data_IF_460135674379
#
_entry.id   IF_460135674379
#
_cell.length_a   1.000
_cell.length_b   1.000
_cell.length_c   1.000
_cell.angle_alpha   90.00
_cell.angle_beta   90.00
_cell.angle_gamma   90.00
#
_symmetry.space_group_name_H-M   'P 1'
#
loop_
_entity.id
_entity.type
_entity.pdbx_description
1 polymer ?
#
# COMPACT_ATOMS: atom_id res chain seq x y z
N UNK A 1 -1.89 1.16 -5.15
CA UNK A 1 -3.05 0.69 -4.44
C UNK A 1 -4.32 0.95 -5.48
N UNK A 2 -4.41 1.98 -6.20
CA UNK A 2 -6.17 1.98 -7.00
C UNK A 2 -5.64 1.22 -7.87
N UNK A 3 -4.34 0.84 -8.68
CA UNK A 3 -4.27 -0.34 -9.80
C UNK A 3 -4.99 -1.45 -8.82
N UNK A 4 -4.34 -1.57 -7.97
CA UNK A 4 -4.64 -3.62 -7.12
C UNK A 4 -5.79 -3.05 -7.03
N UNK A 5 -6.82 -2.25 -6.21
CA UNK A 5 -8.25 -2.50 -6.21
C UNK A 5 -8.69 -2.70 -7.56
N UNK A 6 -8.83 -1.55 -8.53
CA UNK A 6 -9.04 -2.06 -10.07
C UNK A 6 -8.97 -3.46 -10.77
N UNK A 7 -7.96 -4.29 -10.40
CA UNK A 7 -7.59 -5.36 -10.67
C UNK A 7 -8.42 -6.63 -10.41
N UNK A 8 -8.98 -6.23 -9.02
CA UNK A 8 -9.97 -7.22 -8.32
C UNK A 8 -11.43 -6.41 -7.80
N UNK A 9 -11.34 -5.62 -9.25
CA UNK A 9 -13.00 -5.42 -9.66
C UNK A 9 -13.42 -3.77 -8.70
N UNK A 10 -13.08 -3.64 -7.70
CA UNK A 10 -13.03 -2.50 -6.91
C UNK A 10 -12.90 -1.13 -7.49
N UNK A 11 -14.14 -0.53 -7.88
CA UNK A 11 -13.92 0.95 -8.92
C UNK A 11 -14.33 1.90 -7.92
N UNK A 12 -14.99 2.05 -6.40
CA UNK A 12 -15.63 3.17 -6.38
C UNK A 12 -14.96 3.20 -4.95
N UNK A 13 -14.12 4.03 -5.13
CA UNK A 13 -12.99 4.22 -3.95
C UNK A 13 -12.97 5.74 -3.07
N UNK A 14 -13.10 5.35 -1.53
CA UNK A 14 -12.64 6.96 -0.92
C UNK A 14 -11.70 6.67 -0.18
N UNK A 15 -10.90 8.30 -0.83
CA UNK A 15 -10.08 8.56 -0.01
C UNK A 15 -10.02 9.66 1.02
N UNK A 16 -9.42 9.05 2.49
CA UNK A 16 -9.52 10.16 3.62
C UNK A 16 -7.80 10.48 3.56
N UNK A 17 -8.27 11.68 3.78
CA UNK A 17 -7.01 12.71 3.04
C UNK A 17 -7.00 13.95 4.49
N UNK A 18 -5.82 14.65 5.23
CA UNK A 18 -5.59 15.54 6.00
C UNK A 18 -4.68 16.29 5.28
N UNK A 19 -3.22 15.58 5.31
CA UNK A 19 -1.83 15.79 4.97
C UNK A 19 -2.04 15.78 3.50
N UNK A 20 -1.23 16.94 2.92
CA UNK A 20 -1.27 17.16 1.91
C UNK A 20 -2.57 17.10 0.27
N UNK A 21 -4.17 17.08 0.97
CA UNK A 21 -5.10 16.88 0.52
C UNK A 21 -5.61 17.22 -1.23
N UNK A 22 -4.39 18.52 -1.23
CA UNK A 22 -5.21 19.39 -2.41
C UNK A 22 -3.98 18.48 -3.35
N UNK A 23 -2.74 18.25 -3.07
CA UNK A 23 -1.90 17.69 -3.90
C UNK A 23 -2.57 16.19 -4.32
N UNK A 24 -3.12 15.10 -3.77
CA UNK A 24 -3.77 14.08 -3.67
C UNK A 24 -4.46 14.36 -4.79
N UNK A 25 -5.73 14.99 -4.24
CA UNK A 25 -6.67 15.77 -5.13
C UNK A 25 -6.34 15.96 -6.45
N UNK A 26 -5.41 16.66 -6.51
CA UNK A 26 -4.68 17.46 -8.14
C UNK A 26 -4.69 16.35 -8.90
N UNK A 27 -3.77 15.29 -8.17
CA UNK A 27 -3.00 13.91 -8.63
C UNK A 27 -4.04 12.88 -9.23
N UNK A 28 -5.26 12.71 -8.54
CA UNK A 28 -6.52 11.41 -8.34
C UNK A 28 -7.37 11.79 -9.42
N UNK A 29 -7.58 13.72 -9.37
CA UNK A 29 -8.91 14.34 -9.51
C UNK A 29 -10.16 13.55 -8.95
N UNK A 30 -11.27 12.95 -9.80
CA UNK A 30 -12.43 12.39 -9.49
C UNK A 30 -12.35 10.35 -9.64
N UNK A 31 -10.49 10.12 -10.65
CA UNK A 31 -10.37 8.86 -10.71
C UNK A 31 -10.69 8.41 -12.12
N UNK A 32 -11.11 9.50 -12.96
CA UNK A 32 -11.70 9.10 -14.12
C UNK A 32 -9.99 8.22 -15.00
N UNK A 33 -9.10 9.32 -15.11
CA UNK A 33 -8.05 8.74 -15.51
C UNK A 33 -7.41 7.59 -15.03
N UNK A 34 -7.68 7.16 -14.33
CA UNK A 34 -7.22 5.80 -13.47
C UNK A 34 -8.19 4.78 -13.63
N UNK A 35 -9.24 4.90 -14.51
CA UNK A 35 -10.38 4.01 -14.69
C UNK A 35 -11.49 3.77 -13.47
N UNK A 36 -11.78 4.58 -12.55
CA UNK A 36 -11.89 4.07 -11.24
C UNK A 36 -12.73 5.42 -11.09
N UNK A 37 -13.95 5.25 -9.77
CA UNK A 37 -14.58 6.55 -9.20
C UNK A 37 -14.00 7.00 -7.62
N UNK A 38 -12.94 8.51 -7.58
CA UNK A 38 -12.44 8.78 -6.73
C UNK A 38 -13.33 9.44 -5.96
N UNK A 39 -13.50 9.36 -4.56
CA UNK A 39 -14.52 10.59 -3.80
C UNK A 39 -13.43 10.67 -2.30
N UNK A 40 -13.30 12.14 -2.05
CA UNK A 40 -12.25 12.75 -1.46
C UNK A 40 -13.00 13.15 -0.20
N UNK A 41 -12.59 12.46 1.02
CA UNK A 41 -13.18 12.89 2.68
C UNK A 41 -12.20 13.67 3.02
N UNK A 42 -12.26 14.88 3.41
CA UNK A 42 -11.31 16.15 3.72
C UNK A 42 -11.15 16.21 5.42
N UNK A 43 -10.79 15.78 5.92
CA UNK A 43 -10.52 15.98 7.39
C UNK A 43 -9.48 17.61 7.50
N UNK A 44 -10.55 18.50 8.52
CA UNK A 44 -10.09 19.63 9.13
C UNK A 44 -9.29 19.95 10.50
N UNK A 45 -9.36 18.15 10.75
CA UNK A 45 -8.40 17.74 11.68
C UNK A 45 -7.94 16.08 11.88
N UNK A 46 -6.57 16.16 12.39
CA UNK A 46 -6.73 14.27 12.42
C UNK A 46 -7.56 13.95 13.45
N UNK A 47 -8.27 12.95 12.62
CA UNK A 47 -9.34 12.39 13.41
C UNK A 47 -9.03 10.53 13.43
N UNK A 48 -7.51 10.19 13.24
CA UNK A 48 -7.00 8.72 13.18
C UNK A 48 -7.31 7.97 12.05
N UNK A 49 -6.84 7.07 12.58
CA UNK A 49 -7.15 5.86 11.00
C UNK A 49 -8.60 5.44 11.11
N UNK A 50 -9.45 5.16 12.71
CA UNK A 50 -10.86 5.15 12.33
C UNK A 50 -11.70 6.09 12.75
N UNK A 51 -11.38 7.16 12.81
CA UNK A 51 -11.91 8.10 12.86
C UNK A 51 -12.13 8.89 11.35
N UNK A 52 -11.04 8.81 10.46
CA UNK A 52 -11.22 9.16 9.23
C UNK A 52 -12.13 8.63 8.09
N UNK A 53 -12.34 7.38 8.72
CA UNK A 53 -12.85 6.58 7.98
C UNK A 53 -14.63 6.41 8.51
N UNK A 54 -14.63 6.80 9.98
CA UNK A 54 -15.98 7.38 10.40
C UNK A 54 -16.66 8.38 9.90
N UNK A 55 -16.11 9.86 9.46
CA UNK A 55 -15.81 10.68 8.42
C UNK A 55 -16.99 10.17 7.22
N UNK A 56 -16.91 8.77 6.36
CA UNK A 56 -16.55 8.51 5.09
C UNK A 56 -18.09 7.60 5.43
N UNK A 57 -18.44 7.28 6.60
CA UNK A 57 -19.77 6.12 6.82
C UNK A 57 -20.41 6.45 5.38
N UNK A 58 -21.04 7.73 5.54
CA UNK A 58 -22.26 7.48 4.47
C UNK A 58 -22.14 6.95 2.98
N UNK A 59 -21.10 7.33 2.81
CA UNK A 59 -20.44 6.11 1.17
C UNK A 59 -20.24 4.78 1.67
N UNK A 60 -20.03 4.12 2.71
CA UNK A 60 -19.29 3.27 2.67
C UNK A 60 -20.21 2.09 3.58
N UNK A 61 -21.42 2.76 4.35
CA UNK A 61 -22.62 2.12 5.02
C UNK A 61 -23.21 0.92 4.59
N UNK A 62 -23.49 0.77 3.03
CA UNK A 62 -24.57 0.20 2.02
C UNK A 62 -23.53 -1.63 1.74
N UNK A 63 -22.53 -1.91 2.28
CA UNK A 63 -22.18 -3.06 2.03
C UNK A 63 -20.72 -2.88 2.86
N UNK A 64 -20.21 -4.47 2.89
CA UNK A 64 -18.70 -4.70 2.87
C UNK A 64 -17.70 -3.87 2.23
N UNK A 65 -17.22 -3.34 3.04
CA UNK A 65 -15.77 -2.33 2.32
C UNK A 65 -14.72 -2.75 3.31
N UNK A 66 -13.55 -2.37 1.94
CA UNK A 66 -11.94 -2.40 2.44
C UNK A 66 -11.44 -1.06 2.73
N UNK A 67 -10.67 -1.27 3.43
CA UNK A 67 -9.70 -0.31 4.25
C UNK A 67 -8.21 -0.96 3.48
N UNK A 68 -7.65 0.03 3.04
CA UNK A 68 -5.89 0.09 2.65
C UNK A 68 -4.98 1.36 3.11
N UNK A 69 -4.31 0.98 3.86
CA UNK A 69 -3.50 2.32 3.91
C UNK A 69 -2.65 2.88 2.46
N UNK A 70 -2.44 3.86 2.47
CA UNK A 70 -2.39 4.84 0.94
C UNK A 70 -0.59 4.43 1.29
N UNK A 71 0.17 4.09 1.82
CA UNK A 71 1.70 3.94 2.17
C UNK A 71 2.50 2.26 2.00
N UNK A 72 0.67 1.64 1.82
CA UNK A 72 1.31 -0.22 1.94
C UNK A 72 1.70 0.16 -0.06
N UNK A 73 2.98 -1.05 -0.09
CA UNK A 73 2.93 -1.67 -1.50
C UNK A 73 2.77 -2.96 -1.40
N UNK A 74 1.69 -3.54 -2.39
CA UNK A 74 1.30 -5.40 -2.01
C UNK A 74 0.60 -5.49 -3.34
N UNK A 75 1.14 -6.90 -3.61
CA UNK A 75 -0.03 -7.74 -4.17
C UNK A 75 -0.67 -8.82 -3.78
N UNK A 76 -1.30 -8.29 -2.34
CA UNK A 76 -2.27 -9.03 -1.98
C UNK A 76 -3.58 -9.23 -2.61
N UNK A 77 -3.62 -11.03 -2.81
CA UNK A 77 -5.01 -11.49 -3.57
C UNK A 77 -6.30 -10.89 -2.43
N UNK A 78 -6.72 -9.50 -2.65
CA UNK A 78 -8.02 -9.15 -2.01
C UNK A 78 -9.19 -9.70 -2.70
N UNK A 79 -9.61 -10.23 -3.55
CA UNK A 79 -10.72 -11.28 -3.88
C UNK A 79 -10.88 -12.60 -3.04
N UNK A 80 -9.08 -13.19 -2.58
CA UNK A 80 -9.28 -14.20 -1.34
C UNK A 80 -9.46 -13.76 -0.14
N UNK A 81 -8.79 -12.47 0.40
CA UNK A 81 -9.35 -11.85 1.79
C UNK A 81 -10.51 -12.00 1.66
N UNK A 82 -11.39 -11.08 0.90
CA UNK A 82 -12.83 -10.96 0.92
C UNK A 82 -13.95 -12.11 1.11
N UNK A 83 -13.23 -13.36 0.09
CA UNK A 83 -13.73 -14.59 0.19
C UNK A 83 -13.92 -15.03 1.32
N UNK A 84 -12.75 -15.02 2.51
CA UNK A 84 -12.18 -15.61 3.90
C UNK A 84 -13.18 -14.90 4.41
N UNK A 85 -13.30 -13.60 4.21
CA UNK A 85 -14.16 -12.59 5.47
C UNK A 85 -15.48 -13.20 5.34
N UNK A 86 -16.44 -13.37 4.15
CA UNK A 86 -17.75 -13.68 3.97
C UNK A 86 -17.86 -15.29 4.28
N UNK A 87 -16.98 -16.11 4.53
CA UNK A 87 -16.72 -17.55 4.71
C UNK A 87 -16.97 -17.45 6.47
N UNK A 88 -15.86 -16.69 6.98
CA UNK A 88 -15.89 -16.70 8.13
C UNK A 88 -17.04 -15.76 8.95
N UNK A 89 -17.78 -15.19 8.36
CA UNK A 89 -19.12 -14.19 9.04
C UNK A 89 -18.26 -13.14 9.84
N UNK A 90 -17.77 -12.42 8.90
CA UNK A 90 -16.46 -11.69 10.21
C UNK A 90 -17.07 -10.09 10.11
N UNK A 91 -17.02 -9.68 11.59
CA UNK A 91 -17.20 -8.51 11.44
C UNK A 91 -16.01 -7.24 10.90
N UNK A 92 -14.80 -7.88 11.46
CA UNK A 92 -13.33 -7.34 10.67
C UNK A 92 -12.72 -8.37 10.73
N UNK A 93 -11.86 -8.16 9.14
CA UNK A 93 -10.81 -9.25 8.83
C UNK A 93 -9.69 -8.14 8.70
N UNK A 94 -8.89 -8.74 9.57
CA UNK A 94 -7.26 -8.35 9.61
C UNK A 94 -6.61 -8.83 8.27
N UNK A 95 -5.74 -8.38 7.22
CA UNK A 95 -4.94 -8.76 6.40
C UNK A 95 -3.85 -8.97 6.97
N UNK A 96 -3.00 -9.71 7.63
CA UNK A 96 -2.02 -10.13 7.70
C UNK A 96 -0.72 -10.78 7.24
N UNK A 97 0.88 -10.29 7.01
CA UNK A 97 2.02 -10.96 6.71
C UNK A 97 3.04 -11.48 7.64
N UNK A 98 3.71 -12.38 6.88
CA UNK A 98 4.80 -12.45 8.25
C UNK A 98 5.89 -11.81 7.80
N UNK A 99 6.49 -11.08 9.20
CA UNK A 99 7.56 -10.72 8.77
C UNK A 99 8.73 -10.94 9.66
N UNK A 100 10.11 -10.97 8.99
CA UNK A 100 10.94 -11.47 10.02
C UNK A 100 11.41 -10.51 11.23
N UNK A 101 10.80 -9.44 11.09
CA UNK A 101 10.90 -8.25 12.40
C UNK A 101 9.86 -7.64 12.68
N UNK A 102 9.00 -8.01 13.62
CA UNK A 102 7.82 -7.94 13.47
C UNK A 102 7.58 -6.97 14.79
N UNK A 103 8.56 -6.20 15.40
CA UNK A 103 8.37 -5.11 17.00
C UNK A 103 7.91 -3.51 16.06
N UNK A 104 7.94 -3.30 15.11
CA UNK A 104 7.56 -1.91 14.57
C UNK A 104 6.07 -2.33 14.12
N UNK A 105 5.27 -3.09 13.92
CA UNK A 105 3.76 -3.86 13.50
C UNK A 105 3.21 -4.17 14.86
N UNK A 106 1.89 -4.07 14.29
CA UNK A 106 0.79 -4.48 15.24
C UNK A 106 1.02 -6.07 14.95
N UNK A 107 1.20 -6.76 15.81
CA UNK A 107 1.25 -8.49 16.20
C UNK A 107 -0.02 -8.70 16.15
N UNK A 108 -0.29 -9.57 15.68
CA UNK A 108 -1.58 -10.76 15.72
C UNK A 108 -1.68 -12.27 16.33
N UNK A 109 -1.87 -12.86 17.04
CA UNK A 109 -2.10 -14.00 16.73
C UNK A 109 -3.69 -14.46 16.83
N UNK A 110 -3.51 -15.89 15.74
CA UNK A 110 -5.01 -16.31 15.42
C UNK A 110 -5.21 -17.43 16.06
N UNK A 111 -6.51 -17.92 15.95
CA UNK A 111 -6.56 -19.47 16.68
C UNK A 111 -6.23 -20.37 15.65
N UNK A 112 -6.66 -21.62 15.09
CA UNK A 112 -6.63 -22.61 13.93
C UNK A 112 -7.77 -22.17 12.67
N UNK A 113 -8.56 -21.54 13.07
CA UNK A 113 -9.54 -21.48 13.03
C UNK A 113 -9.05 -19.55 11.67
N UNK A 114 -8.41 -19.01 12.41
CA UNK A 114 -7.79 -17.86 11.67
C UNK A 114 -8.83 -16.75 12.65
N UNK A 115 -9.32 -17.50 14.02
CA UNK A 115 -9.82 -16.42 14.63
C UNK A 115 -8.84 -15.58 15.82
N UNK A 116 -8.74 -14.34 15.45
CA UNK A 116 -8.03 -13.54 16.31
C UNK A 116 -8.15 -13.34 18.04
N UNK A 117 -7.33 -14.06 18.85
CA UNK A 117 -6.58 -14.07 19.76
C UNK A 117 -6.11 -12.95 20.89
N UNK A 118 -5.54 -12.56 20.16
CA UNK A 118 -4.48 -11.38 20.49
C UNK A 118 -3.86 -10.42 19.61
N UNK A 119 -4.28 -9.10 19.97
CA UNK A 119 -4.03 -7.92 19.25
C UNK A 119 -2.64 -7.47 20.08
N UNK A 120 -1.81 -6.80 19.82
CA UNK A 120 -0.69 -6.40 20.79
C UNK A 120 0.07 -5.17 19.56
N UNK A 121 -0.17 -3.49 19.67
CA UNK A 121 0.45 -2.86 18.42
C UNK A 121 1.63 -2.43 19.37
N UNK A 122 2.99 -2.53 18.68
CA UNK A 122 4.58 -2.47 18.56
C UNK A 122 4.79 -3.21 20.15
N UNK A 123 5.42 -4.28 20.03
CA UNK A 123 5.19 -4.69 21.48
C UNK A 123 6.36 -4.67 21.73
N UNK A 124 7.01 -4.88 22.80
CA UNK A 124 8.31 -4.88 23.43
C UNK A 124 9.57 -6.42 22.85
N UNK A 125 10.10 -6.29 22.81
CA UNK A 125 11.21 -7.88 22.13
C UNK A 125 10.81 -9.06 23.44
N UNK A 126 10.24 -8.47 24.90
CA UNK A 126 9.51 -9.70 25.66
C UNK A 126 8.30 -10.52 25.61
N UNK A 127 7.28 -9.79 24.66
CA UNK A 127 6.22 -9.88 23.78
C UNK A 127 5.81 -10.43 22.52
N UNK A 128 6.95 -10.49 21.71
CA UNK A 128 7.05 -11.40 20.61
C UNK A 128 6.91 -12.77 20.28
N UNK A 129 5.97 -12.86 19.81
CA UNK A 129 5.68 -14.68 19.90
C UNK A 129 4.82 -14.67 18.66
N UNK A 130 4.99 -14.05 17.70
CA UNK A 130 4.24 -14.50 16.26
C UNK A 130 5.33 -13.53 15.49
N UNK A 131 5.30 -14.12 14.21
CA UNK A 131 5.81 -13.01 12.91
C UNK A 131 4.91 -12.53 12.19
N UNK A 132 3.39 -12.71 12.74
CA UNK A 132 2.20 -12.21 11.96
C UNK A 132 1.63 -10.86 12.11
N UNK A 133 1.66 -9.89 11.62
CA UNK A 133 1.85 -8.72 11.08
C UNK A 133 0.34 -7.89 10.95
N UNK A 134 0.06 -6.94 11.67
CA UNK A 134 -1.16 -6.21 10.96
C UNK A 134 -0.43 -4.88 9.79
N UNK A 135 -1.22 -5.52 8.41
CA UNK A 135 -0.93 -4.57 7.40
C UNK A 135 -1.28 -3.54 7.09
N UNK A 136 -2.27 -2.85 7.80
CA UNK A 136 -3.13 -1.91 7.51
C UNK A 136 -4.04 -2.09 6.43
N UNK A 137 -4.32 -3.25 5.84
CA UNK A 137 -5.57 -3.87 5.38
C UNK A 137 -6.55 -4.21 6.09
N UNK A 138 -7.87 -3.96 6.44
CA UNK A 138 -8.85 -4.59 6.09
C UNK A 138 -10.43 -5.02 5.66
N UNK A 139 -11.09 -5.78 5.84
CA UNK A 139 -12.02 -5.96 5.60
C UNK A 139 -13.68 -5.71 6.51
N UNK A 140 -14.35 -5.28 6.27
CA UNK A 140 -14.97 -4.65 7.41
C UNK A 140 -16.82 -4.66 7.14
N UNK A 141 -17.46 -4.87 7.93
CA UNK A 141 -19.09 -4.71 7.56
C UNK A 141 -19.61 -3.08 8.51
N UNK A 142 -20.20 -2.72 7.66
CA UNK A 142 -20.56 -1.50 8.01
C UNK A 142 -20.95 -1.76 9.45
N UNK A 143 -21.09 -2.06 10.51
CA UNK A 143 -21.97 -2.33 11.72
C UNK A 143 -20.61 -1.96 12.98
N UNK A 144 -19.25 -1.94 11.81
CA UNK A 144 -18.36 -1.58 13.11
C UNK A 144 -18.14 -0.01 12.73
N UNK A 145 -19.00 0.84 12.46
CA UNK A 145 -19.20 2.05 12.54
C UNK A 145 -19.78 2.33 13.97
N UNK A 146 -20.30 1.33 14.79
CA UNK A 146 -21.06 1.74 16.39
C UNK A 146 -19.74 1.36 16.58
N UNK A 147 -18.50 1.12 16.83
CA UNK A 147 -17.31 1.43 17.75
C UNK A 147 -16.31 2.13 17.57
N UNK A 148 -16.98 3.76 16.66
CA UNK A 148 -15.97 4.70 16.10
C UNK A 148 -17.24 6.08 16.56
N UNK A 149 -17.07 6.70 17.14
CA UNK A 149 -17.53 7.92 17.64
C UNK A 149 -16.95 9.09 16.56
N UNK A 150 -18.45 9.91 16.19
CA UNK A 150 -18.08 10.49 15.45
C UNK A 150 -17.00 12.21 15.89
N UNK A 151 -16.12 12.53 14.93
CA UNK A 151 -15.60 13.22 14.94
C UNK A 151 -14.39 13.36 16.54
N UNK A 152 -14.40 12.30 16.72
CA UNK A 152 -13.44 11.96 17.39
C UNK A 152 -11.81 11.62 17.16
N UNK A 153 -10.88 11.43 17.80
CA UNK A 153 -9.60 11.05 16.91
C UNK A 153 -9.66 8.97 17.43
N UNK A 154 -9.72 8.10 16.44
CA UNK A 154 -9.93 6.96 17.17
C UNK A 154 -9.10 6.20 15.92
N UNK A 155 -7.87 5.15 16.43
CA UNK A 155 -7.49 4.40 15.52
C UNK A 155 -7.82 2.95 16.00
N UNK A 156 -7.89 2.19 14.78
CA UNK A 156 -8.08 1.22 14.19
C UNK A 156 -7.47 0.19 15.33
N UNK A 157 -5.77 -0.04 15.56
CA UNK A 157 -4.93 -0.92 16.28
C UNK A 157 -5.34 -0.67 17.80
N UNK A 158 -5.23 0.61 18.03
CA UNK A 158 -5.17 0.94 19.65
C UNK A 158 -6.51 1.02 20.60
N UNK A 159 -7.61 1.29 19.85
CA UNK A 159 -8.79 1.66 20.18
C UNK A 159 -9.63 0.77 19.83
N UNK A 160 -10.19 0.46 18.51
CA UNK A 160 -11.39 -0.16 17.96
C UNK A 160 -11.09 -1.60 17.89
N UNK A 161 -9.85 -2.77 17.30
CA UNK A 161 -9.69 -4.00 17.50
C UNK A 161 -9.53 -4.43 19.31
N UNK A 162 -9.47 -3.69 19.91
CA UNK A 162 -9.23 -4.13 21.37
C UNK A 162 -10.79 -4.12 22.13
N UNK A 163 -11.29 -3.28 21.58
CA UNK A 163 -12.10 -3.28 21.90
C UNK A 163 -13.70 -4.67 21.39
N UNK A 164 -13.13 -4.64 20.23
CA UNK A 164 -14.34 -5.91 19.42
C UNK A 164 -13.34 -7.43 20.37
N UNK A 165 -11.99 -7.27 20.79
CA UNK A 165 -11.87 -8.61 21.37
C UNK A 165 -12.49 -8.80 22.84
N UNK A 166 -12.09 -7.38 23.17
CA UNK A 166 -12.96 -7.57 24.56
C UNK A 166 -14.31 -8.03 24.67
N UNK A 167 -15.11 -7.48 23.58
CA UNK A 167 -16.64 -7.69 23.23
C UNK A 167 -16.74 -9.43 22.72
N UNK A 168 -15.81 -10.20 22.27
CA UNK A 168 -15.60 -11.22 21.45
C UNK A 168 -16.31 -11.25 20.44
N UNK A 169 -16.29 -10.41 19.59
CA UNK A 169 -16.75 -9.62 18.63
C UNK A 169 -16.41 -10.93 17.26
N UNK A 170 -17.02 -11.47 16.01
CA UNK A 170 -16.05 -12.21 15.30
C UNK A 170 -15.29 -10.88 14.22
N UNK A 171 -13.86 -11.18 14.71
CA UNK A 171 -12.85 -10.83 14.33
C UNK A 171 -11.84 -12.04 13.60
N UNK A 172 -11.63 -11.87 12.75
CA UNK A 172 -10.46 -12.51 11.84
C UNK A 172 -9.01 -12.23 11.45
N UNK A 173 -8.10 -13.23 11.33
CA UNK A 173 -6.87 -13.11 10.56
C UNK A 173 -6.79 -13.76 9.22
N UNK A 174 -6.86 -12.96 8.22
CA UNK A 174 -6.39 -13.61 6.88
C UNK A 174 -4.79 -13.62 6.64
N UNK A 175 -4.53 -14.48 6.96
CA UNK A 175 -2.50 -14.36 6.52
C UNK A 175 -2.26 -14.25 4.88
N UNK A 176 -2.19 -13.51 4.24
CA UNK A 176 -2.03 -13.52 2.80
C UNK A 176 -0.50 -14.01 2.42
N UNK A 177 -1.18 -14.65 1.21
CA UNK A 177 0.41 -15.04 0.49
C UNK A 177 0.88 -13.33 -0.48
N UNK A 178 2.45 -13.63 -1.18
CA UNK A 178 2.66 -12.34 -1.78
C UNK A 178 3.61 -11.56 -0.68
N UNK A 179 3.29 -10.23 -1.86
CA UNK A 179 4.36 -9.03 -1.06
C UNK A 179 3.60 -8.43 -0.46
N UNK A 180 4.21 -7.89 0.84
CA UNK A 180 3.55 -6.54 1.69
C UNK A 180 5.12 -5.83 2.08
N UNK A 181 5.02 -4.64 1.81
CA UNK A 181 5.69 -3.47 2.47
C UNK A 181 5.02 -1.87 2.84
N UNK A 182 5.48 -1.88 4.35
CA UNK A 182 5.33 -0.75 4.52
C UNK A 182 6.06 0.28 4.03
N UNK A 183 5.64 1.40 3.00
CA UNK A 183 6.67 2.33 2.74
C UNK A 183 6.81 3.61 3.91
N UNK A 184 7.09 3.78 5.05
CA UNK A 184 6.94 4.86 5.89
C UNK A 184 8.51 5.66 5.84
N UNK A 185 9.64 5.27 5.42
CA UNK A 185 10.98 5.74 5.04
C UNK A 185 11.04 5.82 3.54
N UNK A 186 12.47 6.93 3.21
CA UNK A 186 13.38 6.75 2.05
C UNK A 186 13.88 5.72 2.61
N UNK A 187 14.30 4.67 2.89
CA UNK A 187 14.81 3.12 2.71
C UNK A 187 14.23 2.70 2.63
N UNK A 188 13.15 2.27 3.00
CA UNK A 188 11.85 1.43 2.94
C UNK A 188 11.55 1.56 1.40
N UNK A 189 11.32 3.17 0.87
CA UNK A 189 11.26 3.59 -0.29
C UNK A 189 11.92 3.02 -1.78
N UNK A 190 13.07 2.74 -0.93
CA UNK A 190 14.25 2.37 -2.23
C UNK A 190 14.11 1.18 -2.42
N UNK A 191 14.17 0.35 -0.83
CA UNK A 191 13.87 -1.23 -0.51
C UNK A 191 12.74 -1.98 -1.52
N UNK A 192 11.60 -1.01 -1.41
CA UNK A 192 10.21 -1.31 -1.86
C UNK A 192 10.62 -1.48 -4.12
N UNK A 193 10.76 -0.40 -4.30
CA UNK A 193 11.47 -0.22 -5.90
C UNK A 193 12.59 -1.45 -5.99
N UNK A 194 13.82 -1.94 -5.43
CA UNK A 194 14.32 -2.97 -5.36
C UNK A 194 13.68 -3.77 -5.68
N UNK A 195 12.95 -4.46 -4.99
CA UNK A 195 11.93 -5.67 -4.92
C UNK A 195 11.41 -5.77 -5.56
N UNK A 196 10.55 -4.81 -6.17
CA UNK A 196 9.77 -4.64 -7.78
C UNK A 196 10.50 -5.19 -8.84
N UNK A 197 11.82 -4.52 -8.79
CA UNK A 197 12.91 -4.64 -9.84
C UNK A 197 13.57 -5.95 -10.03
N UNK A 198 13.40 -6.67 -8.78
CA UNK A 198 14.00 -7.88 -8.81
C UNK A 198 12.38 -9.06 -9.20
N UNK A 199 11.74 -8.56 -9.18
CA UNK A 199 10.54 -9.44 -9.66
C UNK A 199 10.05 -10.06 -8.08
N UNK A 200 10.05 -10.01 -6.65
CA UNK A 200 9.55 -10.10 -6.03
C UNK A 200 8.11 -9.78 -5.58
N UNK A 201 8.02 -9.09 -6.48
CA UNK A 201 6.69 -8.64 -6.47
C UNK A 201 5.87 -9.18 -7.71
N UNK A 202 4.23 -9.37 -7.55
CA UNK A 202 3.57 -9.51 -8.77
C UNK A 202 3.06 -8.44 -9.64
N UNK A 203 3.26 -7.52 -9.06
CA UNK A 203 3.11 -6.20 -9.78
C UNK A 203 3.97 -5.49 -11.27
N UNK A 204 3.40 -5.13 -12.01
CA UNK A 204 3.70 -4.52 -13.53
C UNK A 204 4.93 -3.84 -13.45
N UNK A 205 5.72 -3.66 -13.73
CA UNK A 205 6.73 -2.56 -13.76
C UNK A 205 6.40 -1.64 -15.11
N UNK A 206 6.51 -0.08 -15.07
CA UNK A 206 5.95 0.41 -15.89
C UNK A 206 6.91 0.89 -16.93
N UNK A 207 6.48 0.73 -18.39
CA UNK A 207 7.52 0.84 -19.37
C UNK A 207 7.47 -0.41 -20.56
N UNK A 208 8.37 -0.44 -21.86
CA UNK A 208 8.93 -1.67 -22.02
C UNK A 208 9.93 -2.06 -21.70
N UNK A 209 10.35 -3.42 -21.49
CA UNK A 209 11.55 -3.42 -21.40
C UNK A 209 12.15 -4.20 -22.78
N UNK A 210 13.18 -3.15 -22.73
CA UNK A 210 14.03 -2.80 -24.33
C UNK A 210 15.43 -3.87 -24.01
N UNK A 211 16.20 -4.17 -22.31
CA UNK A 211 17.36 -5.01 -22.66
C UNK A 211 16.75 -5.69 -21.73
N UNK A 212 18.10 -6.69 -21.20
CA UNK A 212 17.64 -7.76 -20.03
C UNK A 212 17.82 -6.75 -18.24
N UNK A 213 16.58 -6.73 -17.71
CA UNK A 213 16.60 -6.13 -16.64
C UNK A 213 15.97 -4.66 -16.77
N UNK A 214 16.14 -3.52 -18.43
CA UNK A 214 16.06 -2.11 -18.39
C UNK A 214 14.24 -2.12 -18.66
N UNK A 215 14.03 -1.43 -18.23
CA UNK A 215 12.26 -1.09 -18.46
C UNK A 215 12.31 0.47 -19.01
N UNK A 216 11.31 0.81 -19.80
CA UNK A 216 11.84 2.71 -20.29
C UNK A 216 10.35 3.05 -21.25
N UNK A 217 10.35 3.96 -20.12
CA UNK A 217 8.74 4.66 -20.69
C UNK A 217 9.00 5.18 -22.02
N UNK A 218 7.55 5.57 -22.43
CA UNK A 218 7.41 5.68 -23.69
C UNK A 218 8.29 7.47 -24.03
N UNK A 219 7.91 7.72 -25.50
CA UNK A 219 8.84 8.70 -25.76
C UNK A 219 10.51 8.81 -25.14
N UNK A 220 10.77 7.80 -24.16
CA UNK A 220 12.80 8.22 -23.84
C UNK A 220 13.34 7.80 -24.95
N UNK A 221 14.42 9.10 -24.91
CA UNK A 221 15.75 9.42 -25.72
C UNK A 221 16.90 8.51 -25.20
N UNK A 222 17.61 7.61 -25.35
CA UNK A 222 18.79 7.45 -24.78
C UNK A 222 19.73 7.00 -26.06
N UNK A 223 21.03 7.78 -25.86
CA UNK A 223 22.25 7.70 -26.57
C UNK A 223 22.62 6.61 -26.30
N UNK A 224 23.37 6.25 -28.21
CA UNK A 224 24.12 4.43 -28.28
C UNK A 224 25.33 4.52 -27.00
N UNK A 225 25.46 5.84 -26.87
CA UNK A 225 26.87 4.70 -26.08
C UNK A 225 26.64 5.35 -24.54
N UNK A 226 25.48 5.30 -23.94
CA UNK A 226 25.15 5.27 -22.38
C UNK A 226 25.07 3.85 -22.15
N UNK A 227 25.60 3.51 -21.01
CA UNK A 227 25.74 2.59 -20.61
C UNK A 227 24.66 2.30 -19.18
N UNK A 228 23.43 1.05 -19.50
CA UNK A 228 22.90 0.59 -18.69
C UNK A 228 22.99 -0.65 -18.47
N UNK A 229 22.84 -0.65 -16.82
CA UNK A 229 22.99 -2.00 -16.38
C UNK A 229 21.71 -2.15 -15.75
N UNK A 230 20.94 -3.49 -15.60
CA UNK A 230 19.42 -3.62 -14.96
C UNK A 230 19.80 -4.21 -13.91
N UNK A 231 18.92 -4.22 -12.78
CA UNK A 231 17.17 -4.02 -13.32
C UNK A 231 17.38 -2.13 -12.75
N UNK A 232 16.78 -1.53 -14.06
CA UNK A 232 16.28 -0.22 -13.86
C UNK A 232 15.29 -0.09 -14.45
N UNK A 233 14.27 1.47 -13.95
CA UNK A 233 13.83 1.51 -14.65
C UNK A 233 14.33 3.15 -15.02
N UNK A 234 13.32 3.35 -16.40
CA UNK A 234 13.62 4.74 -16.81
C UNK A 234 11.93 5.22 -17.59
N UNK A 235 11.83 6.45 -16.94
CA UNK A 235 10.35 7.11 -17.23
C UNK A 235 9.97 7.72 -18.56
N UNK A 236 9.05 7.68 -18.88
CA UNK A 236 8.60 8.44 -20.42
C UNK A 236 8.85 9.78 -20.42
N UNK A 237 9.16 10.38 -21.74
CA UNK A 237 9.92 11.38 -22.17
C UNK A 237 11.46 11.97 -21.38
N UNK A 238 12.09 10.75 -21.13
CA UNK A 238 13.34 11.16 -20.78
C UNK A 238 14.25 11.02 -21.33
N UNK A 239 15.61 11.59 -21.49
CA UNK A 239 16.77 12.41 -21.83
C UNK A 239 17.94 11.54 -21.45
N UNK A 240 18.61 10.47 -22.13
CA UNK A 240 19.87 10.20 -21.35
C UNK A 240 21.03 10.21 -21.99
N UNK A 241 22.13 11.43 -22.08
CA UNK A 241 22.61 11.88 -23.14
C UNK A 241 23.79 10.89 -23.13
N UNK A 242 24.61 10.98 -23.75
CA UNK A 242 26.13 10.33 -24.43
C UNK A 242 27.03 9.79 -23.01
N UNK A 243 27.67 8.98 -23.07
CA UNK A 243 28.37 8.70 -21.90
C UNK A 243 27.92 8.26 -20.39
N UNK A 244 26.49 8.32 -20.37
CA UNK A 244 25.72 8.61 -19.08
C UNK A 244 25.74 7.07 -18.36
N UNK A 245 25.64 6.71 -17.59
CA UNK A 245 25.87 5.48 -16.57
C UNK A 245 25.01 5.24 -16.01
N UNK A 246 24.10 3.90 -15.77
CA UNK A 246 23.19 3.62 -14.78
C UNK A 246 23.76 2.44 -14.12
N UNK A 247 23.37 2.13 -13.16
CA UNK A 247 23.72 0.57 -12.37
C UNK A 247 22.22 -0.01 -11.99
N UNK A 248 22.32 -1.28 -11.08
CA UNK A 248 21.00 -2.09 -10.84
C UNK A 248 20.42 -0.96 -9.91
N UNK A 249 19.31 -1.03 -9.67
CA UNK A 249 18.44 -0.30 -8.26
C UNK A 249 18.28 1.40 -9.01
N UNK A 250 18.97 1.55 -10.40
CA UNK A 250 18.69 3.15 -10.52
C UNK A 250 16.97 3.55 -11.25
N UNK A 251 16.59 4.11 -10.31
CA UNK A 251 14.84 4.39 -10.86
C UNK A 251 15.00 6.17 -11.47
N UNK A 252 14.89 6.46 -12.90
CA UNK A 252 14.09 7.42 -13.08
C UNK A 252 13.11 7.65 -13.35
N UNK A 253 12.36 8.85 -13.02
CA UNK A 253 10.92 9.22 -13.08
C UNK A 253 10.80 9.99 -14.60
N UNK A 254 9.79 10.47 -14.90
CA UNK A 254 9.46 11.07 -16.27
C UNK A 254 10.22 12.34 -16.66
N UNK A 255 10.10 13.03 -17.72
CA UNK A 255 10.63 14.32 -18.12
C UNK A 255 12.00 14.52 -17.54
N UNK A 256 12.43 13.56 -17.00
CA UNK A 256 14.13 13.81 -17.00
C UNK A 256 15.17 13.77 -17.60
N UNK A 257 16.28 14.80 -17.76
CA UNK A 257 17.72 14.98 -18.15
C UNK A 257 18.63 14.66 -17.52
N UNK A 258 19.37 13.37 -18.00
CA UNK A 258 21.00 13.01 -17.23
C UNK A 258 21.67 13.39 -18.97
N UNK A 259 22.83 14.54 -18.32
CA UNK A 259 23.54 15.07 -19.16
C UNK A 259 25.15 14.11 -19.50
N UNK A 260 25.38 14.75 -20.09
CA UNK A 260 26.69 13.82 -20.80
C UNK A 260 27.61 13.51 -19.38
N UNK A 261 27.96 11.93 -19.82
CA UNK A 261 28.56 11.34 -18.73
C UNK A 261 28.27 11.20 -17.18
N UNK A 262 26.88 12.10 -17.19
CA UNK A 262 26.35 11.29 -15.58
C UNK A 262 26.11 10.09 -15.21
N UNK A 263 26.52 9.80 -13.90
CA UNK A 263 26.30 8.60 -13.08
C UNK A 263 25.15 8.53 -12.59
N UNK A 264 24.50 7.46 -12.47
CA UNK A 264 23.43 6.88 -11.38
C UNK A 264 23.86 5.98 -10.66
N UNK A 265 23.98 5.64 -9.32
CA UNK A 265 23.81 4.49 -8.93
C UNK A 265 22.99 4.08 -7.85
N UNK A 266 22.56 3.12 -8.35
CA UNK A 266 21.15 2.49 -7.26
C UNK A 266 20.38 3.80 -6.24
N UNK A 267 20.01 4.90 -7.28
CA UNK A 267 19.45 5.91 -6.63
C UNK A 267 18.21 6.13 -7.42
N UNK A 268 16.96 6.94 -6.76
CA UNK A 268 16.21 7.21 -7.46
C UNK A 268 15.99 8.41 -7.59
N UNK A 269 15.97 9.09 -9.01
CA UNK A 269 15.10 10.40 -9.31
C UNK A 269 13.77 10.54 -9.65
N UNK A 270 13.31 11.87 -9.60
CA UNK A 270 11.59 11.73 -9.13
C UNK A 270 12.19 12.57 -10.26
N UNK A 271 10.63 13.24 -11.29
CA UNK A 271 9.94 14.22 -12.45
C UNK A 271 11.04 15.39 -11.64
#
# INVERSE_FOLDING_TARGET
IVELLKTHGITDIVTTLHYLADEIQGYFGDGADFGVNITHSIEDIPLGTAGSVKQAEIMLKEGTFIIISGDALTDCDLTAAVNFHREKKSLATLVLSRVPNPLEFGIVITDGEGKVERFLEKPGWGEVFSDTVNTGIYILEPEIFNYVKPRENVDWSKDVFPQLLAENAPMYGYIMEGYWCDVGTLEQYQEAQMHMLEGLTKLDLPGELVAPGVWVGENTIIDDQAELKGPLIIGSNTRIKRGARLTPGSVIGNSCLLEENAVVDNSVIWD
#
